data_IF_495454469906
#
_entry.id   IF_495454469906
#
_cell.length_a   1.000
_cell.length_b   1.000
_cell.length_c   1.000
_cell.angle_alpha   90.00
_cell.angle_beta   90.00
_cell.angle_gamma   90.00
#
_symmetry.space_group_name_H-M   'P 1'
#
loop_
_entity.id
_entity.type
_entity.pdbx_description
1 polymer ?
#
# COMPACT_ATOMS: atom_id res chain seq x y z
N UNK A 1 7.87 -5.13 -8.16
CA UNK A 1 6.96 -4.21 -7.30
C UNK A 1 7.14 -5.42 -6.17
N UNK A 2 6.97 -4.63 -4.75
CA UNK A 2 6.44 -5.80 -3.36
C UNK A 2 5.35 -4.72 -2.89
N UNK A 3 4.99 -5.70 -2.68
CA UNK A 3 3.26 -5.32 -2.14
C UNK A 3 3.10 -6.29 -0.64
N UNK A 4 2.27 -6.07 0.41
CA UNK A 4 1.78 -6.96 1.46
C UNK A 4 0.50 -7.31 1.33
N UNK A 5 0.58 -8.45 0.66
CA UNK A 5 -1.09 -8.74 0.27
C UNK A 5 -2.41 -9.26 1.05
N UNK A 6 -2.23 -8.71 2.00
CA UNK A 6 -3.53 -8.74 3.35
C UNK A 6 -4.15 -7.26 3.63
N UNK A 7 -4.14 -6.17 2.60
CA UNK A 7 -4.67 -5.16 2.79
C UNK A 7 -6.03 -4.55 1.99
N UNK A 8 -7.46 -5.25 1.89
CA UNK A 8 -8.46 -4.74 0.43
C UNK A 8 -8.32 -3.65 1.38
N UNK A 9 -8.81 -2.34 0.29
CA UNK A 9 -9.23 -2.84 -1.24
C UNK A 9 -7.91 -2.72 -2.21
N UNK A 10 -6.71 -2.03 -1.51
CA UNK A 10 -5.69 -1.96 -1.74
C UNK A 10 -4.22 -2.85 -2.56
N UNK A 11 -4.21 -4.53 -1.81
CA UNK A 11 -3.82 -5.10 -2.46
C UNK A 11 -4.52 -6.45 -1.22
N UNK A 12 -4.42 -7.41 -1.94
CA UNK A 12 -4.92 -8.49 -1.59
C UNK A 12 -5.12 -10.06 -2.06
N UNK A 13 -5.01 -11.14 -1.87
CA UNK A 13 -4.76 -12.34 -2.60
C UNK A 13 -6.16 -12.99 -2.98
N UNK A 14 -6.45 -12.99 -4.36
CA UNK A 14 -7.63 -13.78 -5.21
C UNK A 14 -7.16 -15.31 -6.12
N UNK A 15 -7.27 -15.91 -5.11
CA UNK A 15 -6.47 -17.37 -5.15
C UNK A 15 -5.12 -17.35 -5.46
N UNK A 16 -4.44 -17.64 -6.84
CA UNK A 16 -2.75 -17.33 -7.05
C UNK A 16 -2.54 -15.64 -6.88
N UNK A 17 -3.38 -14.97 -7.30
CA UNK A 17 -3.41 -13.34 -8.18
C UNK A 17 -3.05 -12.67 -6.96
N UNK A 18 -2.39 -12.05 -6.95
CA UNK A 18 -2.27 -10.48 -6.11
C UNK A 18 -3.13 -9.77 -7.06
N UNK A 19 -4.34 -8.29 -6.46
CA UNK A 19 -5.53 -7.99 -6.52
C UNK A 19 -5.77 -6.70 -6.07
N UNK A 20 -6.12 -5.41 -6.59
CA UNK A 20 -6.38 -4.52 -5.84
C UNK A 20 -5.94 -3.21 -6.33
N UNK A 21 -6.10 -1.45 -5.96
CA UNK A 21 -5.80 -1.00 -6.10
C UNK A 21 -4.35 -0.52 -6.66
N UNK A 22 -3.19 -0.91 -5.70
CA UNK A 22 -2.35 -0.63 -5.99
C UNK A 22 -1.19 -1.63 -6.24
N UNK A 23 -2.03 -2.69 -7.13
CA UNK A 23 -1.99 -3.60 -8.44
C UNK A 23 -1.91 -3.08 -9.26
N UNK A 24 -3.26 -2.04 -9.48
CA UNK A 24 -3.66 -1.96 -10.82
C UNK A 24 -3.10 -0.77 -11.62
N UNK A 25 -2.77 0.10 -10.35
CA UNK A 25 -1.80 1.42 -9.94
C UNK A 25 -0.24 1.37 -11.02
N UNK A 26 0.10 -0.01 -9.70
CA UNK A 26 1.16 -0.59 -10.43
C UNK A 26 1.33 -0.93 -12.32
N UNK A 27 0.55 -1.95 -12.29
CA UNK A 27 0.08 -2.09 -13.79
C UNK A 27 0.10 -1.09 -14.87
N UNK A 28 -0.55 -0.27 -14.66
CA UNK A 28 -0.73 1.28 -15.77
C UNK A 28 0.36 1.81 -15.47
N UNK A 29 1.38 2.11 -14.43
CA UNK A 29 2.63 2.72 -14.57
C UNK A 29 3.46 1.73 -15.34
N UNK A 30 3.68 0.71 -14.82
CA UNK A 30 5.02 -0.69 -16.04
C UNK A 30 4.36 -0.68 -17.42
N UNK A 31 3.30 -0.34 -17.86
CA UNK A 31 2.49 -0.75 -19.44
C UNK A 31 2.82 0.60 -19.80
N UNK A 32 3.10 1.87 -19.42
CA UNK A 32 2.81 2.91 -19.69
C UNK A 32 4.80 3.42 -19.99
N UNK A 33 5.33 2.99 -19.09
CA UNK A 33 6.84 3.01 -19.60
C UNK A 33 7.25 1.62 -19.96
N UNK A 34 6.62 0.86 -20.42
CA UNK A 34 7.33 -0.21 -20.80
C UNK A 34 7.89 -1.30 -20.47
N UNK A 35 7.40 -1.43 -19.15
CA UNK A 35 7.92 -2.45 -18.27
C UNK A 35 7.19 -3.41 -18.23
N UNK A 36 8.03 -4.56 -17.71
CA UNK A 36 7.58 -5.92 -17.01
C UNK A 36 7.31 -5.72 -15.86
N UNK A 37 6.19 -5.91 -15.02
CA UNK A 37 5.78 -5.56 -13.83
C UNK A 37 6.05 -7.31 -13.20
N UNK A 38 6.64 -7.18 -11.97
CA UNK A 38 6.40 -8.05 -11.25
C UNK A 38 6.22 -7.92 -9.66
N UNK A 39 5.27 -9.06 -9.38
CA UNK A 39 4.77 -8.41 -8.14
C UNK A 39 5.59 -9.83 -7.13
N UNK A 40 6.03 -9.50 -5.78
CA UNK A 40 6.05 -9.74 -4.97
C UNK A 40 5.46 -9.32 -3.28
N UNK A 41 4.56 -10.70 -2.91
CA UNK A 41 4.09 -10.87 -1.66
C UNK A 41 5.15 -11.34 -0.21
N UNK A 42 4.89 -9.97 0.76
CA UNK A 42 5.98 -10.24 1.73
C UNK A 42 5.19 -9.35 2.94
N UNK A 43 5.80 -9.26 3.86
CA UNK A 43 5.43 -8.64 5.45
C UNK A 43 5.26 -7.23 4.87
N UNK A 44 4.67 -6.41 5.27
CA UNK A 44 4.46 -5.11 5.17
C UNK A 44 5.91 -4.29 5.85
N UNK A 45 6.02 -4.56 7.33
CA UNK A 45 7.53 -4.38 7.87
C UNK A 45 8.87 -4.82 7.30
N UNK A 46 9.17 -5.62 5.89
CA UNK A 46 9.77 -5.64 5.48
C UNK A 46 10.22 -5.26 3.52
N UNK A 47 9.55 -4.24 3.94
CA UNK A 47 8.85 -3.77 2.52
C UNK A 47 10.49 -2.85 2.23
N UNK A 48 10.26 -2.02 3.72
CA UNK A 48 11.77 -0.84 3.35
C UNK A 48 13.39 -1.37 3.15
N UNK A 49 12.89 -2.82 3.59
CA UNK A 49 14.34 -3.24 3.77
C UNK A 49 14.65 -3.67 2.73
N UNK A 50 13.51 -4.23 1.56
CA UNK A 50 13.67 -5.38 -0.03
C UNK A 50 13.97 -3.80 -0.45
N UNK A 51 13.72 -2.90 -0.44
CA UNK A 51 13.94 -1.08 -1.28
C UNK A 51 15.63 -1.01 -1.19
N UNK A 52 15.98 -0.66 -0.22
CA UNK A 52 17.49 -0.65 -0.04
C UNK A 52 18.20 -1.75 -0.11
N UNK A 53 17.98 -3.26 -0.14
CA UNK A 53 18.59 -4.28 -0.65
C UNK A 53 18.78 -4.68 -2.25
N UNK A 54 17.75 -3.48 -2.90
CA UNK A 54 18.14 -3.94 -3.91
C UNK A 54 16.72 -5.53 -4.46
N UNK A 55 16.00 -5.67 -3.72
CA UNK A 55 14.96 -7.10 -3.57
C UNK A 55 13.74 -6.45 -4.25
N UNK A 56 13.28 -5.24 -4.36
CA UNK A 56 12.48 -4.79 -5.32
C UNK A 56 12.77 -3.69 -5.38
N UNK A 57 12.20 -2.62 -6.63
CA UNK A 57 12.80 -1.87 -6.88
C UNK A 57 11.37 -0.53 -6.56
N UNK A 58 10.19 -1.25 -6.32
CA UNK A 58 9.39 -0.48 -5.75
C UNK A 58 8.64 -0.75 -5.03
N UNK A 59 7.85 -0.32 -4.26
CA UNK A 59 6.93 -0.90 -3.29
C UNK A 59 5.14 0.20 -3.33
N UNK A 60 4.01 -0.69 -3.77
CA UNK A 60 3.18 -0.12 -3.37
C UNK A 60 2.24 -0.95 -2.09
N UNK A 61 1.99 -0.18 -1.36
CA UNK A 61 0.98 -1.06 -0.03
C UNK A 61 0.67 -0.12 0.70
N UNK A 62 0.01 0.73 0.35
CA UNK A 62 -0.51 1.86 1.38
C UNK A 62 0.32 2.85 2.34
N UNK A 63 1.70 2.55 1.38
CA UNK A 63 2.76 3.20 2.82
C UNK A 63 2.67 4.61 3.20
N UNK A 64 2.33 4.85 4.34
CA UNK A 64 2.52 6.26 4.88
C UNK A 64 3.77 6.76 4.79
N UNK A 65 4.03 7.62 4.28
CA UNK A 65 6.04 8.28 4.49
C UNK A 65 5.86 9.26 5.65
N UNK A 66 6.36 8.62 6.37
CA UNK A 66 6.79 8.99 7.45
C UNK A 66 7.88 9.83 7.82
N UNK A 67 8.67 10.50 8.46
CA UNK A 67 10.51 11.19 8.58
C UNK A 67 10.74 10.25 8.65
N UNK A 68 10.72 9.36 9.62
CA UNK A 68 11.37 7.94 9.85
C UNK A 68 11.81 7.02 8.16
N UNK A 69 10.77 7.17 7.82
CA UNK A 69 10.66 6.01 6.35
C UNK A 69 11.39 6.76 5.09
N UNK A 70 11.11 8.29 5.28
CA UNK A 70 11.96 9.30 4.00
C UNK A 70 13.20 9.32 4.29
N UNK A 71 14.17 8.99 5.91
CA UNK A 71 14.82 9.08 5.86
C UNK A 71 16.13 7.86 5.34
N UNK A 72 14.94 6.94 5.27
CA UNK A 72 15.50 5.15 4.09
C UNK A 72 15.38 5.05 3.10
N UNK A 73 14.37 5.95 2.77
CA UNK A 73 14.47 5.46 1.35
C UNK A 73 13.54 6.83 0.64
N UNK A 74 13.30 6.92 -0.61
CA UNK A 74 12.78 7.80 -1.25
C UNK A 74 11.59 7.77 -1.61
N UNK A 75 10.36 8.93 -1.61
CA UNK A 75 8.87 8.04 -1.20
C UNK A 75 8.57 9.33 -3.08
N UNK A 76 7.53 8.45 -3.80
CA UNK A 76 7.13 9.10 -4.87
C UNK A 76 6.14 10.36 -3.93
N UNK A 77 5.13 11.29 -4.85
CA UNK A 77 4.11 11.92 -4.64
C UNK A 77 2.75 11.10 -4.18
N UNK A 78 2.28 11.44 -3.24
CA UNK A 78 1.54 11.08 -2.58
C UNK A 78 -0.41 10.40 -3.62
N UNK A 79 -0.14 9.03 -4.07
CA UNK A 79 -1.56 8.88 -4.51
C UNK A 79 -2.30 8.52 -4.35
N UNK A 80 -2.33 8.22 -2.90
CA UNK A 80 -3.82 8.23 -2.13
C UNK A 80 -3.65 8.84 -0.34
N UNK A 81 -4.92 9.80 -0.36
CA UNK A 81 -4.95 10.39 1.10
C UNK A 81 -6.49 9.52 1.93
N UNK A 82 -6.17 8.50 2.50
CA UNK A 82 -6.87 7.87 3.58
C UNK A 82 -7.59 8.79 4.49
N UNK A 83 -8.61 8.94 4.93
CA UNK A 83 -9.71 9.59 6.28
C UNK A 83 -9.93 8.48 7.02
N UNK A 84 -9.52 8.83 8.29
CA UNK A 84 -10.00 8.21 9.29
C UNK A 84 -10.80 8.21 9.97
N UNK A 85 -11.61 6.92 10.04
CA UNK A 85 -13.53 7.40 10.65
C UNK A 85 -13.22 6.47 11.98
N UNK A 86 -14.10 6.88 13.01
CA UNK A 86 -14.50 5.43 14.18
C UNK A 86 -15.38 5.02 13.40
N UNK A 87 -15.64 3.48 13.62
CA UNK A 87 -17.02 2.45 13.13
C UNK A 87 -17.27 1.96 14.05
N UNK A 88 -18.57 2.35 14.98
CA UNK A 88 -19.66 1.41 15.50
C UNK A 88 -20.86 0.61 15.30
N UNK A 89 -21.03 -0.65 15.20
CA UNK A 89 -22.25 -1.25 15.45
C UNK A 89 -23.31 -0.83 15.50
N UNK A 90 -24.00 0.41 16.70
CA UNK A 90 -24.50 0.70 16.89
C UNK A 90 -24.09 2.46 16.77
N UNK A 91 -24.57 3.26 15.81
CA UNK A 91 -25.10 4.94 15.36
C UNK A 91 -25.00 5.63 16.56
N UNK A 92 -25.45 5.24 17.75
CA UNK A 92 -26.28 5.79 18.57
C UNK A 92 -25.03 5.98 19.66
N UNK A 93 -24.27 5.23 19.69
CA UNK A 93 -22.78 5.73 20.40
C UNK A 93 -22.07 6.70 20.03
N UNK A 94 -21.84 7.22 18.52
CA UNK A 94 -21.00 7.86 18.20
C UNK A 94 -21.82 9.35 18.51
N UNK A 95 -23.51 9.44 18.39
CA UNK A 95 -23.88 10.42 18.47
C UNK A 95 -23.88 11.12 19.89
N UNK A 96 -23.65 10.32 20.87
CA UNK A 96 -23.19 10.81 21.87
C UNK A 96 -22.20 11.78 22.68
N UNK A 97 -21.13 11.33 21.71
CA UNK A 97 -20.08 12.24 22.26
C UNK A 97 -19.61 13.07 20.97
N UNK A 98 -20.18 14.25 21.28
CA UNK A 98 -19.81 15.61 20.45
C UNK A 98 -18.70 15.87 21.03
N UNK A 99 -17.44 15.85 19.92
CA UNK A 99 -15.90 16.06 20.10
C UNK A 99 -16.55 17.54 19.87
#
# INVERSE_FOLDING_TARGET
MATSADYPPFESKDGDKIVGFDVDLATALAKKNGYKLEIQDMDFASLVSALKTNKADIVLAGMTPTEKRKKQVDFSDVYYNAKNLVVSKNLAVLRQRKI
#
